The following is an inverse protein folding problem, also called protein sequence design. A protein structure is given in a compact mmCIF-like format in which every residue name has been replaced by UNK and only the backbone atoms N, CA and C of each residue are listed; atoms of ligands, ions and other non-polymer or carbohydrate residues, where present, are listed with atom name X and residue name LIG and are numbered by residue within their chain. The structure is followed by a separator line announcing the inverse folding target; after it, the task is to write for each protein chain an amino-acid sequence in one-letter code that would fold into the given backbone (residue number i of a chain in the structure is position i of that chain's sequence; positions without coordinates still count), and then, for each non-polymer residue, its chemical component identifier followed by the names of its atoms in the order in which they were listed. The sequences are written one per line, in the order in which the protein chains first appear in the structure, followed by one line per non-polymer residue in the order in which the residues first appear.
data_IF_260390644319
#
_entry.id   IF_260390644319
#
_cell.length_a   1.000
_cell.length_b   1.000
_cell.length_c   1.000
_cell.angle_alpha   90.00
_cell.angle_beta   90.00
_cell.angle_gamma   90.00
#
_symmetry.space_group_name_H-M   'P 1'
#
loop_
_entity.id
_entity.type
_entity.pdbx_description
1 polymer ?
#
# COMPACT_ATOMS: atom_id res chain seq x y z
N UNK A 1 -11.33 22.92 0.12
CA UNK A 1 -11.59 21.40 0.43
C UNK A 1 -10.38 20.75 0.56
N UNK A 2 -9.63 20.22 2.10
CA UNK A 2 -8.75 19.69 2.43
C UNK A 2 -7.77 18.05 1.39
N UNK A 3 -6.68 18.63 1.47
CA UNK A 3 -5.81 17.31 1.07
C UNK A 3 -4.93 17.18 1.67
N UNK A 4 -4.98 15.38 2.20
CA UNK A 4 -3.43 14.74 2.43
C UNK A 4 -2.89 14.06 1.44
N UNK A 5 -1.81 14.62 1.43
CA UNK A 5 -0.88 13.87 0.39
C UNK A 5 0.26 13.31 1.37
N UNK A 6 0.42 11.96 0.79
CA UNK A 6 0.99 11.07 1.72
C UNK A 6 2.09 10.03 0.50
N UNK A 7 3.39 10.37 0.79
CA UNK A 7 4.15 9.50 -0.06
C UNK A 7 4.96 8.65 1.02
N UNK A 8 4.88 7.25 0.49
CA UNK A 8 5.49 5.98 1.48
C UNK A 8 6.60 5.76 0.77
N UNK A 9 7.47 5.56 1.35
CA UNK A 9 9.25 4.67 0.76
C UNK A 9 8.95 3.61 1.24
N UNK A 10 8.59 2.39 0.75
CA UNK A 10 8.71 1.00 0.96
C UNK A 10 8.41 0.18 0.18
N UNK A 11 7.72 -1.04 0.19
CA UNK A 11 7.47 -2.05 -0.79
C UNK A 11 6.17 -2.43 -0.58
N UNK A 12 5.04 -1.61 -1.18
CA UNK A 12 3.67 -2.08 -0.85
C UNK A 12 3.44 -3.67 -0.86
N UNK A 13 2.27 -4.20 0.31
CA UNK A 13 2.56 -5.60 0.39
C UNK A 13 1.04 -5.74 0.91
N UNK A 14 0.48 -6.53 0.03
CA UNK A 14 -0.79 -7.48 0.25
C UNK A 14 -1.51 -7.80 1.39
N UNK A 15 -2.44 -7.59 2.26
CA UNK A 15 -3.09 -8.38 3.17
C UNK A 15 -3.64 -9.37 2.87
N UNK A 16 -2.67 -10.36 3.19
CA UNK A 16 -3.73 -11.84 2.41
C UNK A 16 -4.30 -12.78 3.37
N UNK A 17 -4.17 -13.93 3.32
CA UNK A 17 -5.22 -14.75 4.36
C UNK A 17 -4.34 -14.78 5.54
N UNK A 18 -5.18 -15.24 6.41
CA UNK A 18 -4.29 -15.27 7.93
C UNK A 18 -4.50 -16.92 7.89
N UNK A 19 -3.48 -17.33 8.72
CA UNK A 19 -2.94 -18.68 8.83
C UNK A 19 -3.45 -18.94 10.53
N UNK A 20 -3.98 -19.87 10.34
CA UNK A 20 -4.40 -20.33 11.91
C UNK A 20 -3.53 -21.21 12.44
N UNK A 21 -2.72 -20.74 13.88
CA UNK A 21 -2.03 -21.37 14.63
C UNK A 21 -2.25 -22.67 15.29
N UNK A 22 -1.45 -23.71 15.45
CA UNK A 22 -1.73 -24.87 16.42
C UNK A 22 -2.27 -24.40 17.70
N UNK A 23 -1.61 -22.93 18.18
CA UNK A 23 -2.39 -22.65 19.59
C UNK A 23 -3.91 -21.77 18.79
N UNK A 24 -4.83 -21.62 18.53
CA UNK A 24 -5.45 -21.26 18.10
C UNK A 24 -6.37 -19.90 17.82
N UNK A 25 -4.71 -19.14 17.41
CA UNK A 25 -4.55 -18.00 16.80
C UNK A 25 -4.58 -17.35 15.54
N UNK A 26 -5.19 -16.68 14.79
CA UNK A 26 -4.88 -16.25 13.58
C UNK A 26 -4.07 -15.35 13.46
N UNK A 27 -3.02 -15.65 12.67
CA UNK A 27 -1.92 -14.80 12.26
C UNK A 27 -1.97 -14.21 10.47
N UNK A 28 -1.47 -13.46 10.58
CA UNK A 28 -1.09 -12.73 9.08
C UNK A 28 -0.21 -14.07 8.43
N UNK A 29 -0.86 -13.99 7.13
CA UNK A 29 0.53 -15.47 6.12
C UNK A 29 1.96 -14.62 5.74
N UNK A 30 1.50 -13.30 5.39
CA UNK A 30 2.72 -12.63 4.91
C UNK A 30 3.39 -11.63 5.50
N UNK A 31 4.32 -12.12 5.66
CA UNK A 31 5.80 -11.23 6.59
C UNK A 31 6.15 -9.95 6.21
N UNK A 32 5.46 -9.41 4.80
CA UNK A 32 5.64 -7.90 4.33
C UNK A 32 4.69 -7.44 4.73
N UNK A 33 3.12 -7.82 5.46
CA UNK A 33 2.38 -6.92 5.22
C UNK A 33 2.85 -6.07 6.90
N UNK A 34 3.21 -6.45 7.64
CA UNK A 34 3.85 -5.31 8.93
C UNK A 34 4.21 -4.47 8.61
N UNK A 35 5.69 -4.92 8.06
CA UNK A 35 6.47 -3.96 7.56
C UNK A 35 5.98 -2.61 6.72
N UNK A 36 4.91 -2.86 5.67
CA UNK A 36 4.21 -2.22 5.01
C UNK A 36 3.59 -1.11 5.80
N UNK A 37 2.79 -1.84 6.51
CA UNK A 37 1.66 -1.08 7.85
C UNK A 37 2.10 0.28 7.85
N UNK A 38 3.59 -0.60 9.03
CA UNK A 38 4.69 0.57 9.60
C UNK A 38 5.22 1.84 9.08
N UNK A 39 5.68 1.28 7.41
CA UNK A 39 5.57 2.64 6.34
C UNK A 39 4.66 3.52 6.14
N UNK A 40 3.85 2.70 5.84
CA UNK A 40 2.53 3.86 5.58
C UNK A 40 2.31 4.87 6.64
N UNK A 41 1.92 4.30 8.14
CA UNK A 41 2.21 5.08 9.53
C UNK A 41 2.69 5.85 9.58
N UNK A 42 3.88 5.68 9.63
CA UNK A 42 5.04 6.65 10.10
C UNK A 42 4.68 7.37 9.08
N UNK A 43 5.23 7.39 7.71
CA UNK A 43 4.85 8.28 6.77
C UNK A 43 3.42 8.89 6.77
N UNK A 44 2.35 8.64 7.43
CA UNK A 44 1.44 9.37 7.45
C UNK A 44 1.73 10.34 9.02
N UNK A 45 2.22 9.84 9.78
CA UNK A 45 2.65 10.85 10.73
C UNK A 45 3.08 11.63 10.58
N UNK A 46 3.87 12.01 9.83
CA UNK A 46 5.21 12.81 9.09
C UNK A 46 3.99 13.95 8.32
N UNK A 47 3.00 13.70 7.48
CA UNK A 47 2.15 14.55 6.82
C UNK A 47 1.35 14.88 7.60
N UNK A 48 0.66 14.21 8.22
CA UNK A 48 -0.66 14.88 9.20
C UNK A 48 -1.02 14.45 10.49
N UNK A 49 -0.99 14.64 11.38
CA UNK A 49 -0.81 15.20 12.92
C UNK A 49 -2.01 15.69 13.67
N UNK A 50 -2.70 16.09 12.91
CA UNK A 50 -3.73 17.00 13.19
C UNK A 50 -5.51 16.36 14.06
N UNK A 51 -5.05 15.18 14.33
CA UNK A 51 -6.07 14.42 14.83
C UNK A 51 -6.98 13.25 13.90
N UNK A 52 -7.20 12.12 14.07
CA UNK A 52 -8.25 11.37 13.05
C UNK A 52 -9.10 11.83 12.19
N UNK A 53 -9.32 11.55 11.39
CA UNK A 53 -10.71 11.91 10.50
C UNK A 53 -11.72 11.24 10.74
N UNK A 54 -13.16 11.87 10.84
CA UNK A 54 -14.35 10.76 11.13
C UNK A 54 -15.16 11.60 10.38
N UNK A 55 -15.19 11.62 8.89
CA UNK A 55 -16.16 11.99 8.21
C UNK A 55 -15.61 11.61 6.98
N UNK A 56 -16.59 11.16 5.95
CA UNK A 56 -16.46 10.36 4.79
C UNK A 56 -15.04 11.07 3.47
N UNK A 57 -14.67 10.26 3.34
CA UNK A 57 -13.18 10.73 2.09
C UNK A 57 -13.26 9.84 1.24
N UNK A 58 -12.66 10.54 0.16
CA UNK A 58 -11.75 9.81 -1.23
C UNK A 58 -10.66 9.45 -0.40
N UNK A 59 -10.30 8.51 -1.17
CA UNK A 59 -8.39 7.82 -1.62
C UNK A 59 -8.03 7.42 -2.85
N UNK A 60 -7.16 8.27 -2.72
CA UNK A 60 -6.47 8.32 -4.16
C UNK A 60 -5.03 7.20 -3.83
N UNK A 61 -4.36 6.14 -4.58
CA UNK A 61 -3.55 5.34 -4.03
C UNK A 61 -2.90 4.96 -5.50
N UNK A 62 -1.54 5.09 -5.63
CA UNK A 62 -0.86 4.89 -6.37
C UNK A 62 0.27 4.07 -5.63
N UNK A 63 0.11 2.14 -5.92
CA UNK A 63 1.12 1.53 -5.99
C UNK A 63 2.11 1.42 -6.95
N UNK A 64 3.45 1.56 -6.59
CA UNK A 64 4.74 1.78 -7.32
C UNK A 64 5.43 0.61 -6.71
N UNK A 65 6.06 -0.05 -7.51
CA UNK A 65 6.76 -1.93 -7.63
C UNK A 65 8.18 -1.76 -8.12
N UNK A 66 9.44 -1.50 -7.32
CA UNK A 66 10.46 -2.08 -8.55
C UNK A 66 10.56 -2.60 -9.56
N UNK A 67 10.89 -2.42 -10.86
CA UNK A 67 10.95 -3.20 -11.70
C UNK A 67 12.29 -4.20 -12.07
N UNK A 68 11.93 -5.15 -12.41
CA UNK A 68 12.84 -6.41 -12.72
C UNK A 68 13.55 -5.44 -13.88
N UNK A 69 15.24 -6.11 -13.87
CA UNK A 69 16.12 -5.73 -14.77
C UNK A 69 15.45 -5.96 -16.34
N UNK A 70 15.21 -6.79 -16.27
CA UNK A 70 14.48 -7.02 -17.89
C UNK A 70 13.85 -5.77 -18.86
N UNK A 71 13.04 -4.91 -17.89
CA UNK A 71 12.40 -4.25 -18.09
C UNK A 71 12.48 -3.37 -18.86
N UNK A 72 14.47 -3.01 -18.52
CA UNK A 72 15.05 -2.03 -18.77
C UNK A 72 16.48 -2.83 -20.09
N UNK A 73 16.71 -1.74 -20.40
CA UNK A 73 17.83 -1.85 -21.89
C UNK A 73 19.28 -2.23 -21.31
N UNK A 74 20.40 -2.86 -22.40
CA UNK A 74 21.95 -3.26 -21.62
C UNK A 74 22.29 -2.19 -22.47
N UNK A 75 23.87 -2.18 -21.29
CA UNK A 75 25.01 -1.17 -22.13
C UNK A 75 25.00 0.16 -21.39
N UNK A 76 24.62 1.11 -22.88
CA UNK A 76 24.29 2.31 -22.60
C UNK A 76 22.57 2.58 -21.87
N UNK A 77 21.75 1.52 -22.26
CA UNK A 77 20.19 1.49 -21.98
C UNK A 77 20.05 1.04 -20.72
N UNK A 78 21.14 1.07 -20.23
CA UNK A 78 20.69 0.15 -18.59
C UNK A 78 19.65 0.79 -17.56
N UNK A 79 19.40 1.67 -17.61
CA UNK A 79 18.39 3.10 -17.37
C UNK A 79 17.52 3.18 -18.19
N UNK A 80 16.93 2.82 -19.01
CA UNK A 80 16.26 3.19 -20.06
C UNK A 80 15.13 2.09 -20.31
N UNK A 81 14.20 2.12 -19.88
CA UNK A 81 12.58 0.96 -19.67
C UNK A 81 12.55 0.93 -21.12
N UNK A 82 12.45 -0.44 -22.17
CA UNK A 82 12.36 -0.90 -23.25
C UNK A 82 11.05 -1.09 -23.46
N UNK A 83 10.23 -0.58 -25.14
CA UNK A 83 9.22 -0.05 -25.19
C UNK A 83 8.44 -0.99 -24.97
N UNK A 84 8.89 -2.52 -24.72
CA UNK A 84 7.76 -3.50 -24.57
C UNK A 84 7.68 -3.94 -22.77
N UNK A 85 8.36 -3.15 -21.97
CA UNK A 85 8.15 -3.02 -20.76
C UNK A 85 6.75 -2.78 -20.72
N UNK A 86 5.88 -3.11 -19.56
CA UNK A 86 4.14 -3.22 -19.10
C UNK A 86 4.18 -2.08 -18.25
N UNK A 87 3.46 -1.18 -18.59
CA UNK A 87 2.93 0.23 -17.83
C UNK A 87 2.56 -0.23 -16.42
N UNK A 88 2.28 -1.01 -16.39
CA UNK A 88 1.73 -1.32 -14.95
C UNK A 88 1.80 -3.19 -14.40
N UNK A 89 1.76 -2.76 -13.15
CA UNK A 89 2.16 -4.01 -12.27
C UNK A 89 1.23 -4.64 -12.61
N UNK A 90 1.41 -6.22 -13.05
CA UNK A 90 0.84 -7.04 -13.13
C UNK A 90 1.17 -8.57 -12.49
N UNK A 91 2.13 -8.61 -11.84
CA UNK A 91 2.83 -9.46 -11.17
C UNK A 91 1.64 -10.13 -9.51
N UNK A 92 1.66 -11.49 -9.94
CA UNK A 92 1.03 -12.10 -8.67
C UNK A 92 1.29 -12.41 -7.56
N UNK A 93 3.43 -12.16 -7.54
CA UNK A 93 3.77 -11.89 -6.23
C UNK A 93 3.98 -10.52 -5.64
N UNK A 94 3.49 -9.71 -6.15
CA UNK A 94 3.20 -8.11 -6.12
C UNK A 94 1.96 -7.77 -4.81
N UNK A 95 0.99 -8.85 -5.61
CA UNK A 95 -0.45 -8.95 -4.39
C UNK A 95 -1.71 -8.32 -5.38
N UNK A 96 -2.58 -8.66 -5.17
CA UNK A 96 -4.22 -8.08 -5.86
C UNK A 96 -4.25 -6.69 -4.98
N UNK A 97 -4.34 -5.80 -5.82
CA UNK A 97 -4.74 -4.21 -6.03
C UNK A 97 -5.89 -4.32 -4.72
N UNK A 98 -7.23 -5.10 -4.34
CA UNK A 98 -8.18 -5.19 -3.24
C UNK A 98 -7.41 -5.70 -2.00
N UNK A 99 -5.93 -6.17 -2.40
CA UNK A 99 -5.72 -6.51 -0.84
C UNK A 99 -4.47 -5.53 -0.51
N UNK A 100 -3.99 -4.89 -1.64
CA UNK A 100 -2.86 -3.51 -1.44
C UNK A 100 -3.67 -2.71 -0.36
N UNK A 101 -4.70 -2.08 -1.28
CA UNK A 101 -5.58 -1.34 -0.76
C UNK A 101 -6.08 -1.54 0.56
N UNK A 102 -6.62 -2.79 1.40
CA UNK A 102 -6.98 -2.96 2.31
C UNK A 102 -5.57 -2.84 3.42
N UNK A 103 -4.33 -3.24 3.21
CA UNK A 103 -3.30 -2.95 3.59
C UNK A 103 -2.74 -1.92 4.54
N UNK A 104 -2.94 -1.20 3.22
CA UNK A 104 -2.87 0.43 3.22
C UNK A 104 -4.04 1.54 4.09
N UNK A 105 -5.32 0.85 3.71
CA UNK A 105 -6.22 1.71 4.54
C UNK A 105 -6.04 1.12 5.93
N UNK A 106 -5.64 -0.11 6.29
CA UNK A 106 -5.37 -0.11 7.89
C UNK A 106 -4.39 0.27 8.41
N UNK A 107 -3.43 0.68 7.12
CA UNK A 107 -2.20 1.57 7.86
C UNK A 107 -2.55 2.67 8.30
N UNK A 108 -3.53 3.27 7.72
CA UNK A 108 -3.85 4.54 7.59
C UNK A 108 -5.73 4.72 9.09
N UNK A 109 -5.58 3.59 9.80
CA UNK A 109 -7.03 3.46 10.31
C UNK A 109 -6.84 3.52 11.73
N UNK A 110 -7.09 4.15 12.61
CA UNK A 110 -7.24 4.64 14.28
C UNK A 110 -7.51 2.60 14.50
N UNK A 111 -8.45 2.34 13.75
CA UNK A 111 -9.19 0.80 14.29
C UNK A 111 -7.66 -0.14 14.23
N UNK A 112 -6.63 -0.38 13.27
CA UNK A 112 -5.89 -0.90 13.32
C UNK A 112 -4.70 -0.35 13.64
N UNK A 113 -4.54 0.21 14.30
CA UNK A 113 -3.03 1.23 14.87
C UNK A 113 -2.70 2.65 14.42
N UNK A 114 -3.20 2.75 12.75
CA UNK A 114 -3.01 3.85 12.26
C UNK A 114 -3.27 5.22 12.92
N UNK A 115 -3.76 6.70 12.32
CA UNK A 115 -3.34 7.99 12.85
C UNK A 115 -4.40 9.21 11.95
N UNK A 116 -4.79 8.54 10.89
CA UNK A 116 -5.46 9.57 9.85
C UNK A 116 -6.80 9.30 9.63
N UNK A 117 -7.68 8.24 9.27
CA UNK A 117 -9.09 7.64 9.76
C UNK A 117 -9.23 7.05 10.85
N UNK A 118 -10.51 7.80 11.62
CA UNK A 118 -11.19 7.08 12.14
C UNK A 118 -11.17 5.12 12.17
N UNK A 119 -12.01 5.00 11.06
CA UNK A 119 -12.00 3.73 10.56
C UNK A 119 -11.85 3.89 8.96
N UNK A 120 -11.38 2.62 8.11
CA UNK A 120 -11.62 2.65 6.75
C UNK A 120 -12.74 2.92 6.31
N UNK A 121 -13.92 2.23 7.00
CA UNK A 121 -15.39 2.70 6.26
C UNK A 121 -15.67 4.01 6.19
N UNK A 122 -14.52 4.86 6.73
CA UNK A 122 -15.17 6.31 6.00
C UNK A 122 -14.42 6.17 4.61
N UNK A 123 -13.87 5.93 3.74
CA UNK A 123 -13.62 5.97 2.47
C UNK A 123 -14.76 5.30 2.04
N UNK A 124 -15.49 6.41 0.90
CA UNK A 124 -16.58 6.57 0.42
C UNK A 124 -16.16 6.07 -1.43
N UNK A 125 -14.93 6.51 -1.25
CA UNK A 125 -14.41 6.16 -3.19
C UNK A 125 -12.98 6.01 -2.93
N UNK A 126 -12.54 4.68 -4.04
CA UNK A 126 -11.45 4.41 -3.65
C UNK A 126 -10.96 4.38 -5.55
N UNK A 127 -9.90 4.92 -5.52
CA UNK A 127 -8.98 4.73 -6.73
C UNK A 127 -7.46 4.19 -6.54
N UNK A 128 -7.39 3.18 -7.14
CA UNK A 128 -6.59 2.62 -6.87
C UNK A 128 -5.66 2.19 -8.09
N UNK A 129 -3.71 2.47 -8.19
CA UNK A 129 -3.65 2.24 -9.67
C UNK A 129 -2.25 1.28 -9.09
N UNK A 130 -1.76 0.21 -10.36
CA UNK A 130 -0.36 -0.69 -10.04
C UNK A 130 0.28 -0.88 -10.59
N UNK A 131 1.78 -0.05 -10.61
CA UNK A 131 2.80 0.69 -11.58
C UNK A 131 4.16 -0.45 -11.14
#
# INVERSE_FOLDING_TARGET
MNEISIRVVGIPAPQGSKTLTRWGAMIEASKKVKPWRTDVKEAALECYSSGALNLPVRADIEFVFPRPKSHYGTGKNANVLKPSAPKYCVSRGNGDIDKLSRSTLDGLSVSAGGSVLEDDSLVVELNTKKR
#
